data_IF_371423991024
#
_entry.id   IF_371423991024
#
_cell.length_a   1.000
_cell.length_b   1.000
_cell.length_c   1.000
_cell.angle_alpha   90.00
_cell.angle_beta   90.00
_cell.angle_gamma   90.00
#
_symmetry.space_group_name_H-M   'P 1'
#
loop_
_entity.id
_entity.type
_entity.pdbx_description
1 polymer ?
#
# COMPACT_ATOMS: atom_id res chain seq x y z
N UNK A 1 7.64 -31.45 -16.24
CA UNK A 1 7.49 -30.46 -14.93
C UNK A 1 5.87 -30.77 -14.45
N UNK A 2 6.05 -31.39 -13.20
CA UNK A 2 4.62 -31.39 -12.34
C UNK A 2 3.76 -30.06 -12.67
N UNK A 3 2.66 -30.10 -13.52
CA UNK A 3 1.45 -28.92 -12.85
C UNK A 3 1.50 -28.62 -11.30
N UNK A 4 1.62 -27.55 -11.13
CA UNK A 4 1.63 -26.80 -10.01
C UNK A 4 0.63 -26.20 -9.89
N UNK A 5 -0.59 -27.03 -9.13
CA UNK A 5 -1.69 -26.48 -8.50
C UNK A 5 -1.60 -26.06 -7.53
N UNK A 6 -2.90 -24.67 -6.99
CA UNK A 6 -2.85 -23.69 -6.48
C UNK A 6 -4.41 -23.93 -5.59
N UNK A 7 -5.04 -23.41 -4.72
CA UNK A 7 -5.79 -23.29 -3.97
C UNK A 7 -6.16 -22.13 -3.41
N UNK A 8 -7.24 -21.25 -4.00
CA UNK A 8 -8.00 -20.02 -3.03
C UNK A 8 -8.40 -20.49 -2.56
N UNK A 9 -8.52 -19.49 -0.63
CA UNK A 9 -9.11 -19.54 -0.10
C UNK A 9 -9.56 -17.87 0.96
N UNK A 10 -10.89 -18.31 1.47
CA UNK A 10 -11.27 -17.08 1.83
C UNK A 10 -12.10 -17.09 3.25
N UNK A 11 -12.14 -16.20 3.79
CA UNK A 11 -12.79 -16.41 5.51
C UNK A 11 -14.24 -15.59 5.53
N UNK A 12 -15.32 -15.79 5.83
CA UNK A 12 -16.20 -14.81 6.60
C UNK A 12 -16.02 -14.77 8.23
N UNK A 13 -16.04 -13.52 8.30
CA UNK A 13 -16.11 -13.35 9.32
C UNK A 13 -16.71 -12.68 10.20
N UNK A 14 -16.73 -12.93 11.70
CA UNK A 14 -17.63 -12.38 12.98
C UNK A 14 -17.62 -10.89 12.67
N UNK A 15 -16.82 -9.90 12.98
CA UNK A 15 -16.23 -8.59 12.36
C UNK A 15 -15.15 -8.81 12.17
N UNK A 16 -13.92 -7.05 11.88
CA UNK A 16 -12.96 -6.91 11.90
C UNK A 16 -12.18 -6.90 13.41
N UNK A 17 -10.72 -7.23 12.87
CA UNK A 17 -9.78 -7.25 14.17
C UNK A 17 -9.75 -5.86 14.75
N UNK A 18 -9.10 -5.43 15.92
CA UNK A 18 -9.47 -4.42 16.81
C UNK A 18 -7.69 -3.90 16.83
N UNK A 19 -7.03 -4.57 15.83
CA UNK A 19 -5.41 -3.99 15.92
C UNK A 19 -4.78 -4.90 14.72
N UNK A 20 -3.84 -4.39 14.22
CA UNK A 20 -2.80 -5.13 12.69
C UNK A 20 -1.90 -5.51 13.25
N UNK A 21 -1.29 -5.69 14.37
CA UNK A 21 -0.03 -6.29 14.69
C UNK A 21 0.05 -8.03 14.45
N UNK A 22 0.88 -8.71 13.76
CA UNK A 22 1.06 -10.13 13.68
C UNK A 22 0.40 -10.88 14.56
N UNK A 23 -0.02 -12.15 14.72
CA UNK A 23 -0.86 -13.06 15.58
C UNK A 23 0.05 -13.53 16.76
N UNK A 24 -0.13 -13.56 17.32
CA UNK A 24 0.77 -14.37 18.17
C UNK A 24 0.07 -14.50 20.01
N UNK A 25 0.27 -14.99 20.47
CA UNK A 25 -0.37 -15.34 21.51
C UNK A 25 -0.68 -14.28 22.69
N UNK A 26 0.42 -13.78 22.50
CA UNK A 26 0.07 -11.73 22.88
C UNK A 26 -0.86 -11.03 22.31
N UNK A 27 -0.70 -11.24 21.09
CA UNK A 27 -1.87 -10.24 20.40
C UNK A 27 -2.91 -10.78 19.67
N UNK A 28 -3.21 -12.34 20.41
CA UNK A 28 -4.30 -13.02 19.82
C UNK A 28 -5.84 -12.39 20.46
N UNK A 29 -5.87 -11.30 21.53
CA UNK A 29 -7.12 -10.44 21.82
C UNK A 29 -7.75 -9.55 21.07
N UNK A 30 -6.29 -9.04 20.26
CA UNK A 30 -7.25 -7.93 18.64
C UNK A 30 -7.93 -9.11 17.72
N UNK A 31 -8.16 -10.19 17.63
CA UNK A 31 -9.13 -10.87 17.29
C UNK A 31 -10.04 -11.97 17.41
N UNK A 32 -11.05 -10.96 18.70
CA UNK A 32 -11.50 -11.31 19.72
C UNK A 32 -13.30 -11.28 18.77
N UNK A 33 -12.83 -9.65 18.34
CA UNK A 33 -13.93 -9.65 17.52
C UNK A 33 -14.19 -9.91 15.72
N UNK A 34 -13.11 -10.62 15.53
CA UNK A 34 -12.70 -10.94 14.25
C UNK A 34 -12.95 -12.90 14.48
N UNK A 35 -13.44 -13.43 14.18
CA UNK A 35 -13.67 -14.99 14.58
C UNK A 35 -14.32 -15.48 13.02
N UNK A 36 -13.66 -16.69 12.89
CA UNK A 36 -13.95 -17.14 11.52
C UNK A 36 -15.66 -17.92 11.53
N UNK A 37 -16.63 -17.74 10.63
CA UNK A 37 -17.68 -17.71 10.78
C UNK A 37 -18.41 -18.74 9.63
N UNK A 38 -17.18 -18.71 8.23
CA UNK A 38 -16.81 -19.77 7.49
C UNK A 38 -15.67 -19.64 6.87
N UNK A 39 -15.21 -20.83 6.09
CA UNK A 39 -14.11 -21.25 5.27
C UNK A 39 -14.53 -21.99 4.22
N UNK A 40 -13.74 -21.03 3.12
CA UNK A 40 -14.44 -21.91 1.55
C UNK A 40 -12.98 -21.94 1.19
N UNK A 41 -12.72 -23.28 0.18
CA UNK A 41 -11.42 -23.03 -0.52
C UNK A 41 -11.82 -23.76 -2.24
N UNK A 42 -10.92 -23.53 -3.18
CA UNK A 42 -11.40 -23.44 -4.90
C UNK A 42 -9.85 -24.07 -5.18
N UNK A 43 -9.72 -25.67 -5.48
CA UNK A 43 -8.57 -25.73 -6.15
C UNK A 43 -8.73 -25.34 -7.40
N UNK A 44 -7.73 -25.01 -8.17
CA UNK A 44 -6.91 -24.43 -9.62
C UNK A 44 -6.19 -25.49 -10.20
N UNK A 45 -6.10 -25.68 -11.02
CA UNK A 45 -5.09 -26.35 -12.21
C UNK A 45 -3.99 -24.87 -12.18
N UNK A 46 -2.96 -25.21 -12.65
CA UNK A 46 -1.72 -24.52 -13.28
C UNK A 46 -2.39 -23.57 -14.55
N UNK A 47 -3.10 -23.77 -15.00
CA UNK A 47 -4.11 -23.12 -15.95
C UNK A 47 -5.36 -21.94 -15.85
N UNK A 48 -5.26 -22.28 -14.48
CA UNK A 48 -6.63 -21.48 -13.55
C UNK A 48 -8.14 -22.17 -13.76
N UNK A 49 -7.95 -23.47 -14.14
CA UNK A 49 -9.15 -24.07 -14.55
C UNK A 49 -9.91 -25.15 -13.10
N UNK A 50 -10.82 -24.50 -12.59
CA UNK A 50 -11.39 -24.91 -11.42
C UNK A 50 -11.70 -26.58 -11.75
N UNK A 51 -11.18 -27.22 -10.80
CA UNK A 51 -10.79 -28.39 -10.68
C UNK A 51 -11.69 -28.92 -8.96
N UNK A 52 -11.82 -28.60 -7.96
CA UNK A 52 -12.37 -28.83 -6.90
C UNK A 52 -12.64 -28.17 -5.78
N UNK A 53 -13.76 -27.96 -5.16
CA UNK A 53 -13.80 -26.72 -3.99
C UNK A 53 -14.00 -27.52 -2.55
N UNK A 54 -14.06 -26.84 -1.72
CA UNK A 54 -14.59 -26.90 -0.08
C UNK A 54 -15.09 -25.74 0.20
N UNK A 55 -16.21 -25.87 1.17
CA UNK A 55 -16.88 -25.21 1.34
C UNK A 55 -17.87 -25.31 2.96
N UNK A 56 -17.09 -24.78 3.93
CA UNK A 56 -17.52 -24.99 5.51
C UNK A 56 -17.84 -23.93 6.26
N UNK A 57 -19.45 -23.98 6.91
CA UNK A 57 -19.47 -23.16 8.07
C UNK A 57 -19.06 -23.43 9.37
N UNK A 58 -18.71 -22.33 9.97
CA UNK A 58 -18.31 -22.51 11.64
C UNK A 58 -19.14 -22.45 12.54
N UNK A 59 -19.04 -23.51 13.45
CA UNK A 59 -20.01 -23.12 15.02
C UNK A 59 -19.53 -22.10 15.25
N UNK A 60 -20.19 -20.83 15.95
CA UNK A 60 -20.02 -20.22 16.81
C UNK A 60 -19.81 -20.70 18.42
N UNK A 61 -19.07 -20.90 18.99
CA UNK A 61 -19.28 -21.52 20.51
C UNK A 61 -19.18 -20.01 21.65
N UNK A 62 -18.31 -19.01 21.48
CA UNK A 62 -18.11 -18.12 22.32
C UNK A 62 -17.96 -16.90 22.05
N UNK A 63 -18.72 -16.71 20.92
CA UNK A 63 -18.99 -15.27 20.13
C UNK A 63 -19.95 -15.00 19.24
N UNK A 64 -20.38 -13.78 18.94
CA UNK A 64 -21.68 -13.46 18.28
C UNK A 64 -21.19 -12.90 16.84
N UNK A 65 -22.10 -12.98 15.89
CA UNK A 65 -21.74 -12.44 14.30
C UNK A 65 -22.48 -11.10 14.71
N UNK A 66 -21.65 -10.23 14.16
CA UNK A 66 -21.93 -8.54 14.01
C UNK A 66 -23.27 -8.34 13.39
N UNK A 67 -23.82 -7.71 13.38
CA UNK A 67 -24.88 -7.20 12.42
C UNK A 67 -24.70 -6.36 10.91
N UNK A 68 -23.77 -5.77 11.56
CA UNK A 68 -22.44 -5.33 10.12
C UNK A 68 -21.65 -6.08 9.23
N UNK A 69 -21.79 -7.25 10.07
CA UNK A 69 -21.06 -8.57 9.00
C UNK A 69 -22.08 -9.49 8.75
N UNK A 70 -23.52 -9.65 9.33
CA UNK A 70 -24.48 -10.25 8.81
C UNK A 70 -24.98 -9.63 7.23
N UNK A 71 -25.24 -8.09 7.49
CA UNK A 71 -25.12 -7.74 6.42
C UNK A 71 -24.19 -7.67 4.87
N UNK A 72 -23.19 -8.10 5.37
CA UNK A 72 -21.98 -8.70 4.25
C UNK A 72 -22.24 -9.28 3.39
N UNK A 73 -22.17 -10.60 4.75
CA UNK A 73 -21.61 -12.10 3.84
C UNK A 73 -23.06 -13.37 3.94
N UNK A 74 -24.27 -12.73 4.83
CA UNK A 74 -25.54 -12.76 4.92
C UNK A 74 -25.77 -14.11 5.67
N UNK A 75 -24.42 -14.68 6.56
CA UNK A 75 -24.82 -15.78 7.47
C UNK A 75 -25.19 -15.11 8.97
N UNK A 76 -26.41 -15.51 8.83
CA UNK A 76 -27.07 -15.29 10.39
C UNK A 76 -26.33 -16.49 11.67
N UNK A 77 -26.41 -15.93 12.60
CA UNK A 77 -25.81 -16.64 14.15
C UNK A 77 -26.79 -18.25 14.35
N UNK A 78 -28.05 -17.49 13.56
CA UNK A 78 -29.41 -19.03 14.01
C UNK A 78 -28.37 -20.38 12.27
N UNK A 79 -27.98 -19.54 11.36
CA UNK A 79 -27.68 -20.30 10.25
C UNK A 79 -26.02 -20.95 10.44
N UNK A 80 -25.45 -20.19 11.09
CA UNK A 80 -23.81 -20.69 11.83
C UNK A 80 -24.52 -21.67 12.94
N UNK A 81 -24.98 -21.65 13.78
CA UNK A 81 -25.84 -22.43 14.80
C UNK A 81 -25.90 -23.78 14.03
N UNK A 82 -26.32 -23.60 13.24
CA UNK A 82 -27.64 -25.20 13.09
C UNK A 82 -27.01 -25.77 11.91
N UNK A 83 -26.11 -25.28 10.91
CA UNK A 83 -25.27 -25.64 9.88
C UNK A 83 -23.65 -25.79 10.15
N UNK A 84 -23.23 -25.23 11.30
CA UNK A 84 -21.44 -25.19 11.46
C UNK A 84 -21.25 -26.31 12.33
N UNK A 85 -19.99 -26.38 12.11
CA UNK A 85 -19.39 -27.79 12.57
C UNK A 85 -18.00 -26.88 13.40
N UNK A 86 -17.79 -27.54 14.38
CA UNK A 86 -16.37 -27.15 15.42
C UNK A 86 -15.44 -26.84 14.64
N UNK A 87 -14.68 -25.59 15.07
CA UNK A 87 -13.41 -25.19 13.85
C UNK A 87 -12.25 -26.14 14.08
N UNK A 88 -11.97 -26.88 14.78
CA UNK A 88 -10.82 -27.89 14.63
C UNK A 88 -11.39 -28.90 14.05
N UNK A 89 -12.65 -29.75 13.44
CA UNK A 89 -13.00 -30.49 12.40
C UNK A 89 -13.37 -29.79 10.91
N UNK A 90 -13.78 -28.64 10.45
CA UNK A 90 -13.33 -27.79 9.42
C UNK A 90 -11.61 -27.99 9.40
N UNK A 91 -10.98 -27.18 10.33
CA UNK A 91 -9.99 -27.37 9.95
C UNK A 91 -8.84 -28.61 9.01
N UNK A 92 -9.29 -29.68 10.21
CA UNK A 92 -8.62 -31.12 9.89
C UNK A 92 -9.26 -31.51 8.40
N UNK A 93 -10.24 -31.03 7.71
CA UNK A 93 -11.26 -31.28 6.56
C UNK A 93 -10.10 -30.43 5.70
N UNK A 94 -10.29 -28.62 6.08
CA UNK A 94 -9.23 -27.92 5.04
C UNK A 94 -7.92 -28.62 4.84
N UNK A 95 -7.32 -29.18 5.63
CA UNK A 95 -5.61 -29.58 5.57
C UNK A 95 -5.62 -30.90 4.67
N UNK A 96 -6.65 -31.55 4.78
CA UNK A 96 -6.88 -32.90 4.15
C UNK A 96 -7.38 -32.80 2.45
N UNK A 97 -8.47 -31.26 2.04
CA UNK A 97 -8.64 -30.85 0.71
C UNK A 97 -6.90 -30.20 0.63
N UNK A 98 -6.47 -29.56 1.15
CA UNK A 98 -4.68 -28.91 0.75
C UNK A 98 -4.13 -29.95 0.42
N UNK A 99 -4.13 -31.34 0.87
CA UNK A 99 -3.02 -31.86 0.74
C UNK A 99 -1.85 -32.26 0.56
N UNK A 100 -1.20 -33.11 0.59
CA UNK A 100 0.32 -33.01 0.52
C UNK A 100 0.85 -32.27 -0.63
N UNK A 101 0.66 -31.92 -1.88
CA UNK A 101 0.98 -31.89 -3.06
C UNK A 101 0.85 -30.51 -3.19
N UNK A 102 -0.07 -29.36 -2.51
CA UNK A 102 -0.57 -28.12 -3.34
C UNK A 102 0.22 -27.50 -1.50
N UNK A 103 1.34 -26.45 -2.45
CA UNK A 103 1.75 -25.29 -1.45
C UNK A 103 1.75 -23.95 -1.60
N UNK A 104 0.90 -23.74 -2.45
CA UNK A 104 0.38 -22.38 -3.07
C UNK A 104 -0.93 -22.21 -2.41
N UNK A 105 -0.93 -20.91 -1.82
CA UNK A 105 -2.68 -20.80 -1.25
C UNK A 105 -2.62 -19.14 -1.47
N UNK A 106 -3.75 -19.25 -1.92
CA UNK A 106 -4.22 -17.58 -2.59
C UNK A 106 -5.29 -16.97 -1.98
N UNK A 107 -5.09 -15.71 -1.88
CA UNK A 107 -6.22 -14.98 -1.23
C UNK A 107 -6.55 -13.97 -1.81
N UNK A 108 -7.20 -12.79 -2.11
CA UNK A 108 -7.56 -11.27 -2.06
C UNK A 108 -7.41 -10.87 -0.37
N UNK A 109 -6.43 -10.15 -0.36
CA UNK A 109 -5.58 -9.79 0.84
C UNK A 109 -5.51 -10.64 1.69
N UNK A 110 -4.88 -11.55 1.33
CA UNK A 110 -4.10 -12.65 1.70
C UNK A 110 -4.19 -12.68 3.53
N UNK A 111 -2.97 -11.61 3.74
CA UNK A 111 -2.68 -11.34 5.13
C UNK A 111 -3.78 -11.25 6.10
N UNK A 112 -4.92 -10.73 5.68
CA UNK A 112 -6.42 -10.69 6.49
C UNK A 112 -6.64 -12.22 6.72
N UNK A 113 -6.54 -13.12 5.69
CA UNK A 113 -7.79 -14.39 5.78
C UNK A 113 -6.19 -15.57 6.11
N UNK A 114 -5.04 -15.18 6.65
CA UNK A 114 -4.26 -15.82 7.13
C UNK A 114 -4.06 -15.53 8.64
N UNK A 115 -4.01 -14.25 8.86
CA UNK A 115 -4.22 -13.60 10.23
C UNK A 115 -5.52 -14.28 10.63
N UNK A 116 -6.90 -14.39 10.58
CA UNK A 116 -8.13 -14.84 10.59
C UNK A 116 -7.67 -16.47 10.84
N UNK A 117 -7.16 -17.23 10.46
CA UNK A 117 -6.52 -18.77 10.02
C UNK A 117 -5.51 -19.22 11.33
N UNK A 118 -4.52 -18.10 11.47
CA UNK A 118 -3.55 -18.65 12.60
C UNK A 118 -4.30 -17.92 13.92
N UNK A 119 -5.36 -16.68 14.16
CA UNK A 119 -5.90 -16.72 15.22
C UNK A 119 -6.49 -17.64 15.79
N UNK A 120 -7.58 -18.45 14.45
CA UNK A 120 -7.98 -19.73 15.03
C UNK A 120 -7.36 -21.03 15.72
N UNK A 121 -6.33 -21.17 14.91
CA UNK A 121 -5.42 -22.43 15.26
C UNK A 121 -4.85 -21.83 16.72
N UNK A 122 -4.31 -20.84 16.80
CA UNK A 122 -4.14 -20.38 18.51
C UNK A 122 -5.34 -20.53 19.25
N UNK A 123 -6.08 -19.91 19.08
CA UNK A 123 -7.61 -20.35 20.11
C UNK A 123 -7.55 -22.20 20.34
N UNK A 124 -7.74 -22.86 19.55
CA UNK A 124 -7.95 -24.42 19.54
C UNK A 124 -6.62 -25.18 19.74
N UNK A 125 -5.73 -24.20 20.36
CA UNK A 125 -4.24 -25.18 20.35
C UNK A 125 -3.46 -25.51 19.56
N UNK A 126 -3.61 -25.45 17.94
CA UNK A 126 -3.05 -26.14 16.87
C UNK A 126 -1.92 -25.49 16.84
N UNK A 127 -0.82 -26.53 16.36
CA UNK A 127 0.38 -26.19 15.83
C UNK A 127 0.55 -25.25 14.86
N UNK A 128 1.06 -23.69 14.35
CA UNK A 128 1.46 -23.19 13.29
C UNK A 128 2.22 -23.48 12.47
N UNK A 129 3.20 -24.72 12.90
CA UNK A 129 4.13 -24.97 11.66
C UNK A 129 3.26 -25.72 10.75
N UNK A 130 2.19 -26.10 11.70
CA UNK A 130 1.40 -27.14 10.29
C UNK A 130 1.12 -26.66 9.26
N UNK A 131 1.02 -24.38 8.95
CA UNK A 131 0.74 -24.15 7.78
C UNK A 131 1.87 -23.66 7.23
N UNK A 132 3.83 -23.86 8.18
CA UNK A 132 4.67 -22.71 7.72
C UNK A 132 5.13 -23.61 6.32
N UNK A 133 4.89 -24.52 5.60
CA UNK A 133 5.63 -25.33 4.69
C UNK A 133 4.52 -24.34 3.30
N UNK A 134 3.53 -23.81 3.80
CA UNK A 134 2.35 -23.31 2.44
C UNK A 134 2.87 -21.78 2.40
N UNK A 135 2.68 -21.56 0.85
CA UNK A 135 3.16 -20.24 0.31
C UNK A 135 1.96 -19.88 -0.21
N UNK A 136 1.24 -18.61 0.94
CA UNK A 136 0.74 -17.42 0.95
C UNK A 136 0.88 -16.48 -0.18
N UNK A 137 0.15 -16.33 -1.26
CA UNK A 137 -0.08 -15.50 -2.15
C UNK A 137 -1.20 -14.47 -2.07
N UNK A 138 -0.66 -13.28 -2.45
CA UNK A 138 -1.68 -12.06 -2.26
C UNK A 138 -2.06 -11.83 -3.93
N UNK A 139 -3.42 -11.66 -4.38
CA UNK A 139 -3.91 -11.21 -5.85
C UNK A 139 -3.76 -9.93 -5.65
N UNK A 140 -4.28 -8.98 -4.19
CA UNK A 140 -4.49 -7.80 -3.93
C UNK A 140 -2.83 -7.55 -3.90
N UNK A 141 -1.70 -7.71 -3.13
CA UNK A 141 -0.50 -7.20 -3.14
C UNK A 141 -0.05 -7.56 -4.83
N UNK A 142 0.33 -8.39 -5.24
CA UNK A 142 0.74 -8.58 -6.84
C UNK A 142 0.22 -7.80 -7.97
N UNK A 143 -1.09 -7.60 -8.23
CA UNK A 143 -1.47 -6.49 -8.41
C UNK A 143 -1.43 -5.08 -8.53
N UNK A 144 -1.04 -4.54 -6.78
CA UNK A 144 -0.59 -3.45 -6.44
C UNK A 144 1.00 -3.35 -7.08
N UNK A 145 1.61 -4.19 -6.71
CA UNK A 145 2.99 -4.24 -7.33
C UNK A 145 3.35 -4.15 -8.77
N UNK A 146 2.37 -4.72 -9.25
CA UNK A 146 2.28 -4.49 -10.67
C UNK A 146 1.49 -3.41 -11.13
N UNK A 147 0.60 -2.99 -10.66
CA UNK A 147 -0.16 -1.94 -11.37
C UNK A 147 -0.55 -0.32 -10.28
N UNK A 148 0.30 -0.39 -9.19
CA UNK A 148 0.45 0.76 -8.19
C UNK A 148 -0.75 1.17 -7.28
N UNK A 149 -1.57 0.13 -7.28
CA UNK A 149 -3.15 0.95 -6.85
C UNK A 149 -4.00 -0.48 -6.16
N UNK A 150 -4.42 0.09 -4.92
CA UNK A 150 -5.20 -1.35 -4.01
C UNK A 150 -6.53 -2.00 -5.51
N UNK A 151 -6.84 -2.73 -5.79
CA UNK A 151 -8.23 -2.76 -6.29
C UNK A 151 -8.86 -4.01 -5.53
N UNK A 152 -10.35 -3.82 -5.36
CA UNK A 152 -11.30 -5.03 -5.24
C UNK A 152 -11.26 -6.15 -5.96
N UNK A 153 -12.11 -6.95 -4.84
CA UNK A 153 -11.54 -8.70 -6.19
C UNK A 153 -13.10 -8.09 -7.11
N UNK A 154 -14.37 -7.90 -7.18
CA UNK A 154 -15.28 -7.30 -8.21
C UNK A 154 -14.73 -7.23 -9.34
N UNK A 155 -13.88 -5.78 -8.99
CA UNK A 155 -13.50 -4.63 -9.89
C UNK A 155 -12.35 -5.47 -11.10
N UNK A 156 -11.49 -6.16 -10.07
CA UNK A 156 -9.92 -7.29 -10.60
C UNK A 156 -11.12 -8.10 -11.31
N UNK A 157 -12.21 -9.01 -11.19
CA UNK A 157 -12.74 -10.10 -11.81
C UNK A 157 -13.47 -9.22 -13.29
N UNK A 158 -14.13 -7.87 -13.16
CA UNK A 158 -14.79 -7.19 -13.98
C UNK A 158 -14.18 -6.76 -14.87
N UNK A 159 -12.68 -6.29 -14.86
CA UNK A 159 -11.14 -5.55 -15.47
C UNK A 159 -10.99 -6.95 -16.58
N UNK A 160 -10.79 -8.54 -15.70
CA UNK A 160 -10.27 -9.18 -16.32
C UNK A 160 -11.32 -10.32 -17.80
N UNK A 161 -12.95 -10.28 -17.02
CA UNK A 161 -13.31 -11.27 -17.69
C UNK A 161 -14.47 -10.17 -18.67
N UNK A 162 -14.50 -9.23 -18.41
CA UNK A 162 -15.57 -8.37 -18.81
C UNK A 162 -16.94 -8.52 -18.65
N UNK A 163 -17.21 -9.37 -17.19
CA UNK A 163 -18.31 -9.36 -16.55
C UNK A 163 -18.32 -9.74 -15.00
N UNK A 164 -18.95 -9.30 -14.05
CA UNK A 164 -19.11 -9.55 -13.03
C UNK A 164 -19.68 -11.01 -12.66
N UNK A 165 -18.73 -11.23 -11.21
CA UNK A 165 -19.31 -12.34 -10.43
C UNK A 165 -20.50 -12.17 -9.91
N UNK A 166 -21.67 -13.45 -9.69
CA UNK A 166 -22.28 -13.41 -8.79
C UNK A 166 -22.27 -13.84 -7.42
N UNK A 167 -22.98 -13.45 -6.74
CA UNK A 167 -22.64 -13.49 -4.93
C UNK A 167 -21.32 -13.11 -4.32
N UNK A 168 -20.88 -12.50 -4.46
CA UNK A 168 -20.05 -11.33 -3.96
C UNK A 168 -19.87 -11.04 -2.32
N UNK A 169 -18.79 -11.40 -2.08
CA UNK A 169 -19.39 -11.89 -0.14
C UNK A 169 -20.09 -12.81 0.24
N UNK A 170 -19.67 -13.88 -0.96
CA UNK A 170 -19.90 -15.60 -0.41
C UNK A 170 -18.57 -15.65 -0.40
N UNK A 171 -17.85 -16.27 0.60
CA UNK A 171 -16.63 -16.81 0.85
C UNK A 171 -15.85 -18.21 -0.46
N UNK A 172 -16.87 -18.74 -0.53
CA UNK A 172 -16.90 -19.67 -2.06
C UNK A 172 -16.78 -19.01 -3.24
N UNK A 173 -17.39 -18.04 -3.69
CA UNK A 173 -17.73 -17.04 -4.43
C UNK A 173 -16.61 -16.63 -4.89
N UNK A 174 -16.46 -15.91 -3.85
CA UNK A 174 -14.66 -14.53 -3.48
C UNK A 174 -13.47 -15.79 -3.72
N UNK A 175 -13.35 -17.10 -3.33
CA UNK A 175 -12.28 -18.21 -3.52
C UNK A 175 -12.45 -18.39 -5.23
N UNK A 176 -13.51 -18.55 -6.01
CA UNK A 176 -13.54 -19.04 -7.18
C UNK A 176 -13.17 -17.68 -8.38
N UNK A 177 -13.75 -16.43 -7.81
CA UNK A 177 -13.13 -15.38 -8.54
C UNK A 177 -11.48 -15.04 -8.31
N UNK A 178 -11.02 -15.04 -6.54
CA UNK A 178 -9.66 -15.31 -6.64
C UNK A 178 -8.96 -15.78 -7.73
N UNK A 179 -9.20 -17.17 -7.47
CA UNK A 179 -8.56 -18.78 -8.24
C UNK A 179 -8.45 -17.90 -9.54
N UNK A 180 -9.25 -17.32 -10.28
CA UNK A 180 -9.89 -17.69 -11.41
C UNK A 180 -8.82 -15.78 -11.93
N UNK A 181 -8.59 -15.16 -11.23
CA UNK A 181 -7.83 -13.79 -11.69
C UNK A 181 -6.49 -14.12 -11.31
N UNK A 182 -5.97 -15.27 -10.31
CA UNK A 182 -4.43 -15.40 -9.99
C UNK A 182 -3.56 -15.24 -11.08
N UNK A 183 -4.01 -16.23 -12.07
CA UNK A 183 -2.73 -16.66 -13.10
C UNK A 183 -2.73 -15.37 -13.95
N UNK A 184 -3.76 -14.32 -14.07
CA UNK A 184 -3.36 -13.49 -14.76
C UNK A 184 -2.97 -11.99 -14.20
N UNK A 185 -2.67 -11.86 -12.79
CA UNK A 185 -2.28 -11.01 -12.12
C UNK A 185 -0.61 -11.77 -11.79
N UNK A 186 -0.11 -12.68 -11.97
CA UNK A 186 1.28 -13.08 -11.81
C UNK A 186 1.82 -13.38 -12.91
N UNK A 187 1.09 -13.01 -14.44
CA UNK A 187 1.35 -13.07 -15.84
C UNK A 187 1.88 -14.31 -16.42
N UNK A 188 1.51 -15.36 -16.09
CA UNK A 188 1.54 -16.59 -16.91
C UNK A 188 0.83 -16.79 -18.11
N UNK A 189 -0.22 -16.12 -18.81
CA UNK A 189 -0.50 -15.77 -19.81
C UNK A 189 0.22 -14.68 -20.52
N UNK A 190 1.35 -15.11 -21.17
CA UNK A 190 1.88 -14.05 -22.24
C UNK A 190 1.25 -13.67 -23.38
N UNK A 191 0.05 -13.48 -23.42
CA UNK A 191 -1.13 -12.59 -24.25
C UNK A 191 -2.01 -11.91 -23.56
N UNK A 192 -2.38 -11.81 -22.70
CA UNK A 192 -2.68 -10.64 -22.00
C UNK A 192 -2.52 -9.34 -21.81
N UNK A 193 -2.83 -8.95 -22.66
CA UNK A 193 -2.84 -7.17 -22.75
C UNK A 193 -2.94 -6.69 -21.91
N UNK A 194 -2.48 -5.60 -20.85
CA UNK A 194 -3.08 -5.15 -19.90
C UNK A 194 -4.51 -4.62 -19.57
N UNK A 195 -5.36 -5.27 -19.24
CA UNK A 195 -6.89 -4.69 -19.16
C UNK A 195 -6.61 -3.39 -18.68
N UNK A 196 -6.69 -2.02 -19.51
CA UNK A 196 -6.29 -0.92 -19.33
C UNK A 196 -5.58 -0.67 -20.19
N UNK A 197 -5.50 0.68 -20.46
CA UNK A 197 -3.86 1.35 -20.74
C UNK A 197 -2.85 1.01 -20.13
N UNK A 198 -1.47 0.93 -20.48
CA UNK A 198 -0.41 0.78 -19.91
C UNK A 198 0.17 2.02 -18.79
N UNK A 199 0.23 1.65 -17.85
CA UNK A 199 -0.23 3.27 -16.81
C UNK A 199 1.50 3.09 -16.48
N UNK A 200 1.81 4.12 -16.42
CA UNK A 200 3.22 5.01 -15.89
C UNK A 200 2.82 5.81 -14.89
N UNK A 201 2.31 5.81 -13.29
CA UNK A 201 2.18 6.54 -12.35
C UNK A 201 3.64 7.72 -11.50
N UNK A 202 3.01 8.85 -11.80
CA UNK A 202 3.77 9.66 -11.02
C UNK A 202 3.09 9.97 -9.71
N UNK A 203 3.99 10.11 -8.87
CA UNK A 203 3.16 10.60 -7.44
C UNK A 203 3.23 12.12 -8.00
N UNK A 204 1.78 12.46 -7.02
CA UNK A 204 1.60 14.02 -6.97
C UNK A 204 2.98 15.18 -5.98
N UNK A 205 3.65 14.40 -5.07
CA UNK A 205 4.70 14.49 -4.59
C UNK A 205 5.93 14.54 -5.35
N UNK A 206 6.02 13.60 -6.42
CA UNK A 206 7.01 13.73 -7.41
C UNK A 206 6.91 14.64 -8.87
N UNK A 207 5.86 15.29 -8.78
CA UNK A 207 5.59 16.20 -10.06
C UNK A 207 6.40 17.03 -10.26
N UNK A 208 7.37 17.95 -9.07
CA UNK A 208 8.05 18.72 -9.16
C UNK A 208 9.62 18.47 -9.26
N UNK A 209 10.26 17.22 -9.33
CA UNK A 209 10.84 16.53 -9.76
C UNK A 209 11.56 15.94 -11.30
N UNK A 210 9.98 15.50 -11.70
CA UNK A 210 9.82 15.07 -12.76
C UNK A 210 9.93 16.23 -13.67
N UNK A 211 9.56 17.56 -13.17
CA UNK A 211 9.66 19.01 -14.21
C UNK A 211 11.14 19.68 -14.03
N UNK A 212 12.21 19.30 -13.28
CA UNK A 212 13.71 19.40 -12.38
C UNK A 212 13.76 20.51 -11.59
N UNK A 213 12.38 20.91 -10.70
CA UNK A 213 12.48 21.80 -9.78
C UNK A 213 12.35 20.95 -8.34
N UNK A 214 12.12 19.59 -8.28
CA UNK A 214 12.36 18.65 -7.13
C UNK A 214 13.19 18.82 -5.81
N UNK A 215 13.01 18.59 -4.85
CA UNK A 215 14.41 18.07 -4.37
C UNK A 215 14.90 16.85 -4.59
N UNK A 216 14.18 16.20 -4.90
CA UNK A 216 14.82 15.01 -5.56
C UNK A 216 14.92 15.24 -6.92
N UNK A 217 16.29 15.13 -7.84
CA UNK A 217 17.08 15.20 -9.29
C UNK A 217 15.97 14.60 -9.95
N UNK A 218 15.63 14.83 -11.24
CA UNK A 218 15.04 13.83 -12.42
C UNK A 218 15.73 12.83 -12.46
N UNK A 219 16.97 12.67 -12.75
CA UNK A 219 17.59 11.40 -13.02
C UNK A 219 16.90 10.05 -12.21
N UNK A 220 17.30 10.62 -10.78
CA UNK A 220 16.88 10.14 -9.80
C UNK A 220 15.51 9.38 -9.43
N UNK A 221 14.81 9.95 -10.35
CA UNK A 221 13.04 10.07 -10.37
C UNK A 221 13.15 8.54 -11.37
N UNK A 222 13.62 9.37 -12.46
CA UNK A 222 13.57 8.08 -13.96
C UNK A 222 14.10 6.78 -13.35
N UNK A 223 15.27 6.71 -12.57
CA UNK A 223 16.29 5.29 -11.53
C UNK A 223 14.68 4.68 -11.30
N UNK A 224 14.46 5.58 -10.42
CA UNK A 224 13.09 4.80 -9.62
C UNK A 224 12.18 4.27 -10.57
N UNK A 225 11.61 4.98 -11.25
CA UNK A 225 10.44 4.82 -12.35
C UNK A 225 10.95 3.82 -13.49
N UNK A 226 12.26 3.59 -13.49
CA UNK A 226 12.48 2.49 -14.56
C UNK A 226 12.61 1.05 -14.19
N UNK A 227 13.36 1.46 -12.65
CA UNK A 227 13.17 0.17 -11.84
C UNK A 227 11.91 -0.38 -11.53
N UNK A 228 11.25 0.74 -11.41
CA UNK A 228 9.65 -0.17 -11.24
C UNK A 228 8.92 -0.54 -12.60
N UNK A 229 9.32 -0.21 -13.61
CA UNK A 229 8.41 -0.42 -15.05
C UNK A 229 8.57 -0.98 -15.92
N UNK A 230 10.15 -1.44 -15.76
CA UNK A 230 11.16 -1.90 -16.31
C UNK A 230 12.02 -2.53 -15.77
N UNK A 231 11.90 -3.72 -14.68
CA UNK A 231 13.07 -4.00 -13.48
C UNK A 231 13.57 -4.97 -14.46
N UNK A 232 13.22 -5.60 -15.49
CA UNK A 232 14.29 -6.57 -16.28
C UNK A 232 15.43 -5.79 -17.28
N UNK A 233 14.94 -4.21 -17.55
CA UNK A 233 16.14 -4.04 -17.98
C UNK A 233 17.18 -2.61 -17.71
N UNK A 234 16.67 -2.60 -16.17
CA UNK A 234 17.16 -1.46 -15.35
C UNK A 234 18.48 -2.30 -14.69
N UNK A 235 19.35 -2.00 -15.26
CA UNK A 235 20.88 -2.27 -15.15
C UNK A 235 21.61 -1.10 -13.89
N UNK A 236 21.35 -1.55 -13.06
CA UNK A 236 21.85 -0.81 -11.94
C UNK A 236 21.37 -0.52 -10.23
N UNK A 237 21.36 -0.14 -9.29
CA UNK A 237 21.05 0.76 -8.08
C UNK A 237 20.44 1.66 -7.92
N UNK A 238 19.25 2.07 -7.49
CA UNK A 238 18.69 3.44 -7.03
C UNK A 238 19.52 4.28 -5.92
N UNK A 239 19.70 5.24 -5.51
CA UNK A 239 20.19 5.21 -4.33
C UNK A 239 19.75 4.81 -2.93
N UNK A 240 18.16 4.39 -2.88
CA UNK A 240 17.77 3.52 -2.17
C UNK A 240 18.64 2.56 -2.24
N UNK A 241 18.48 2.00 -3.17
CA UNK A 241 19.18 0.17 -3.13
C UNK A 241 20.32 0.60 -2.41
N UNK A 242 21.22 1.46 -2.77
CA UNK A 242 22.79 1.12 -2.22
C UNK A 242 22.59 1.38 -0.50
N UNK A 243 21.73 2.34 -0.39
CA UNK A 243 22.05 2.24 1.29
C UNK A 243 20.80 1.35 2.20
N UNK A 244 20.14 0.87 1.86
CA UNK A 244 19.68 -0.30 2.15
C UNK A 244 20.83 -1.30 2.37
N UNK A 245 21.30 -1.92 0.81
CA UNK A 245 22.44 -2.92 0.74
C UNK A 245 23.43 -2.84 2.17
N UNK A 246 23.83 -1.39 1.99
CA UNK A 246 24.70 -1.14 3.31
C UNK A 246 24.68 -1.25 4.25
N UNK A 247 23.47 -0.64 4.80
CA UNK A 247 22.62 -1.23 6.15
C UNK A 247 22.32 -2.12 6.31
N UNK A 248 22.23 -2.63 5.52
CA UNK A 248 21.76 -4.12 5.90
C UNK A 248 22.77 -5.40 5.79
N UNK A 249 24.34 -4.24 5.41
CA UNK A 249 25.38 -5.79 5.69
C UNK A 249 25.76 -6.21 6.61
N UNK A 250 25.75 -6.19 7.70
CA UNK A 250 25.56 -6.85 8.83
C UNK A 250 24.41 -6.15 10.40
N UNK A 251 24.39 -7.13 11.07
CA UNK A 251 23.36 -7.00 12.28
C UNK A 251 23.41 -5.53 12.93
N UNK A 252 24.84 -4.79 13.44
CA UNK A 252 24.78 -3.80 13.67
C UNK A 252 23.88 -2.78 12.92
N UNK A 253 24.43 -2.32 11.82
CA UNK A 253 23.52 -1.78 10.75
C UNK A 253 22.15 -1.76 10.41
N UNK A 254 21.54 -2.90 10.18
CA UNK A 254 20.77 -3.21 10.07
C UNK A 254 19.39 -2.53 11.72
N UNK A 255 19.98 -3.17 12.90
CA UNK A 255 19.21 -2.64 14.14
C UNK A 255 18.93 -0.93 14.04
N UNK A 256 20.44 -0.64 13.30
CA UNK A 256 20.24 1.27 13.22
C UNK A 256 19.28 1.63 11.99
N UNK A 257 19.20 0.77 11.09
CA UNK A 257 18.08 1.10 10.42
C UNK A 257 16.79 1.25 10.59
N UNK A 258 16.42 0.07 11.38
CA UNK A 258 15.15 -0.49 12.21
C UNK A 258 14.97 0.27 13.25
N UNK A 259 15.88 0.73 14.03
CA UNK A 259 15.61 2.11 15.09
C UNK A 259 15.25 2.96 14.33
N UNK A 260 16.00 3.39 13.42
CA UNK A 260 15.14 4.45 12.57
C UNK A 260 14.06 4.28 11.53
N UNK A 261 13.77 3.73 11.03
CA UNK A 261 12.08 3.25 9.99
C UNK A 261 11.30 3.52 11.86
N UNK A 262 11.33 2.71 13.24
CA UNK A 262 10.55 2.84 14.11
C UNK A 262 10.48 4.31 14.73
N UNK A 263 11.22 5.09 14.70
CA UNK A 263 11.75 5.82 15.83
C UNK A 263 10.04 6.99 16.04
N UNK A 264 9.75 7.33 16.95
CA UNK A 264 8.44 8.01 16.94
C UNK A 264 9.22 9.44 17.65
N UNK A 265 8.61 10.50 17.00
CA UNK A 265 9.34 11.78 17.59
C UNK A 265 8.06 12.51 18.02
N UNK A 266 8.43 13.15 19.18
CA UNK A 266 7.49 14.09 18.91
C UNK A 266 7.84 15.53 19.02
N UNK A 267 8.90 16.05 19.05
CA UNK A 267 9.42 17.59 18.28
C UNK A 267 10.65 17.42 17.57
N UNK A 268 11.04 18.80 17.38
CA UNK A 268 12.26 18.63 16.39
C UNK A 268 13.70 18.52 17.32
N UNK A 269 13.68 18.30 18.32
CA UNK A 269 14.83 18.21 19.32
C UNK A 269 15.17 16.69 18.93
N UNK A 270 14.35 15.86 19.27
CA UNK A 270 14.10 14.41 19.47
C UNK A 270 14.72 13.89 17.57
N UNK A 271 13.97 14.49 16.87
CA UNK A 271 14.87 14.54 15.93
C UNK A 271 16.25 14.48 15.85
N UNK A 272 16.80 15.74 16.04
CA UNK A 272 18.05 16.06 15.71
C UNK A 272 18.56 15.63 17.42
N UNK A 273 18.64 14.67 18.45
CA UNK A 273 18.99 13.99 18.95
C UNK A 273 19.48 13.09 18.33
N UNK A 274 18.48 11.75 17.53
CA UNK A 274 18.18 10.78 17.53
C UNK A 274 19.05 10.31 15.76
N UNK A 275 19.13 11.75 15.74
CA UNK A 275 20.19 12.22 14.07
C UNK A 275 21.40 12.34 14.13
N UNK A 276 21.84 12.65 15.39
CA UNK A 276 23.41 12.96 16.14
C UNK A 276 23.78 11.24 16.52
N UNK A 277 23.09 11.06 17.26
CA UNK A 277 23.04 9.49 17.79
C UNK A 277 23.14 8.03 16.92
N UNK A 278 22.48 8.23 15.45
CA UNK A 278 22.77 7.31 14.68
C UNK A 278 23.98 7.73 13.64
N UNK A 279 24.05 8.77 13.65
CA UNK A 279 25.60 9.36 12.81
C UNK A 279 26.84 8.74 13.92
N UNK A 280 26.84 9.20 14.73
CA UNK A 280 28.28 8.62 15.72
C UNK A 280 27.69 6.80 15.70
N UNK A 281 26.45 6.29 15.65
CA UNK A 281 26.33 4.52 15.41
C UNK A 281 27.44 4.08 14.29
N UNK A 282 26.41 5.33 13.12
CA UNK A 282 27.27 4.93 11.95
C UNK A 282 28.58 4.89 11.59
N UNK A 283 29.18 6.09 12.35
CA UNK A 283 31.25 6.67 12.86
C UNK A 283 31.66 5.01 13.23
N UNK A 284 31.06 4.10 14.13
CA UNK A 284 32.03 2.86 14.49
C UNK A 284 31.39 1.95 14.04
N UNK A 285 30.72 1.99 12.89
CA UNK A 285 29.63 0.51 12.22
C UNK A 285 30.83 -0.12 11.52
N UNK A 286 32.42 0.34 11.12
CA UNK A 286 33.26 -0.50 10.14
C UNK A 286 32.98 -0.08 9.02
N UNK A 287 31.56 0.75 8.33
CA UNK A 287 31.41 0.84 7.12
C UNK A 287 32.94 1.98 6.80
N UNK A 288 32.81 1.94 4.87
CA UNK A 288 33.71 2.75 4.23
C UNK A 288 33.42 4.25 4.61
N UNK A 289 34.43 4.97 4.57
CA UNK A 289 34.22 6.26 4.62
C UNK A 289 33.13 7.06 3.13
N UNK A 290 33.17 6.62 2.18
CA UNK A 290 31.72 6.63 1.40
C UNK A 290 30.68 6.01 1.42
N UNK A 291 30.36 4.54 2.05
CA UNK A 291 29.14 3.87 2.26
C UNK A 291 28.81 4.73 3.76
N UNK A 292 29.27 5.48 4.47
CA UNK A 292 29.22 5.95 5.54
C UNK A 292 28.35 7.33 4.97
N UNK A 293 28.68 8.05 4.19
CA UNK A 293 28.09 8.90 3.76
C UNK A 293 26.45 8.69 3.29
N UNK A 294 26.40 7.75 1.82
CA UNK A 294 25.18 7.20 1.98
C UNK A 294 24.34 6.61 3.34
N UNK A 295 24.70 5.94 3.78
CA UNK A 295 23.89 5.60 4.93
C UNK A 295 23.67 6.58 5.75
N UNK A 296 24.31 7.65 6.60
CA UNK A 296 24.39 8.97 7.03
C UNK A 296 22.80 9.45 6.08
N UNK A 297 23.14 9.59 4.94
CA UNK A 297 21.72 10.60 3.84
C UNK A 297 20.36 10.02 4.24
N UNK A 298 20.30 8.21 3.59
CA UNK A 298 19.86 7.84 4.22
C UNK A 298 18.90 7.40 5.25
N UNK A 299 19.82 7.47 6.57
CA UNK A 299 19.27 7.59 7.87
C UNK A 299 18.24 9.14 8.24
N UNK A 300 19.08 10.19 7.85
CA UNK A 300 18.57 11.29 7.90
C UNK A 300 17.35 11.59 7.15
N UNK A 301 17.42 11.25 6.12
CA UNK A 301 15.69 11.45 5.36
C UNK A 301 14.35 10.13 5.65
N UNK A 302 15.02 8.96 6.34
CA UNK A 302 13.94 8.30 6.78
C UNK A 302 13.38 8.67 8.46
N UNK A 303 14.41 9.28 9.44
CA UNK A 303 13.70 10.16 10.44
C UNK A 303 13.29 11.58 10.26
N UNK A 304 13.46 12.28 8.58
CA UNK A 304 12.78 13.47 8.88
C UNK A 304 11.55 13.22 8.06
N UNK A 305 11.20 12.18 7.35
CA UNK A 305 10.38 11.59 6.60
C UNK A 305 9.21 11.39 7.74
N UNK A 306 9.47 10.06 8.23
CA UNK A 306 8.74 9.55 9.64
C UNK A 306 8.48 10.82 10.39
N UNK A 307 9.23 11.97 10.61
CA UNK A 307 8.86 13.24 11.67
C UNK A 307 7.62 13.77 11.02
N UNK A 308 8.09 13.94 9.56
CA UNK A 308 6.68 15.01 8.87
C UNK A 308 5.51 14.40 9.07
N UNK A 309 5.71 12.95 8.73
CA UNK A 309 4.43 12.11 8.04
C UNK A 309 3.47 11.59 9.75
N UNK A 310 4.23 11.39 10.61
CA UNK A 310 3.54 11.41 11.80
C UNK A 310 2.84 11.91 12.63
N UNK A 311 3.60 13.49 12.46
CA UNK A 311 3.25 14.40 13.27
C UNK A 311 1.45 15.28 12.31
N UNK A 312 1.80 15.06 11.13
CA UNK A 312 0.38 15.70 10.13
C UNK A 312 -1.00 15.64 11.19
N UNK A 313 -1.30 14.55 11.62
CA UNK A 313 -2.27 14.27 12.30
C UNK A 313 -2.74 15.62 13.62
N UNK A 314 -1.53 15.92 14.37
CA UNK A 314 -1.37 16.69 15.59
C UNK A 314 -0.83 17.67 14.72
N UNK A 315 -0.83 18.22 14.29
CA UNK A 315 -0.91 19.42 13.34
C UNK A 315 -1.99 19.92 12.28
N UNK A 316 -3.40 18.96 12.06
CA UNK A 316 -4.52 19.26 11.47
C UNK A 316 -5.42 19.16 13.23
N UNK A 317 -4.81 18.27 13.84
CA UNK A 317 -6.05 19.13 14.88
C UNK A 317 -5.82 19.75 15.74
N UNK A 318 -4.72 20.48 16.06
CA UNK A 318 -4.17 21.83 16.60
C UNK A 318 -4.20 22.99 16.03
N UNK A 319 -5.38 22.70 14.53
CA UNK A 319 -5.67 24.27 13.35
C UNK A 319 -7.03 24.45 14.21
N UNK A 320 -6.98 25.99 13.77
CA UNK A 320 -8.34 26.51 14.11
C UNK A 320 -9.38 26.61 13.16
N UNK A 321 -9.09 26.10 12.15
CA UNK A 321 -9.99 25.89 10.90
C UNK A 321 -10.70 23.94 11.13
N UNK A 322 -11.73 23.68 11.00
CA UNK A 322 -12.75 22.52 11.03
C UNK A 322 -11.88 21.94 9.62
N UNK A 323 -11.10 21.08 9.73
CA UNK A 323 -10.10 19.97 9.08
C UNK A 323 -10.91 18.63 9.00
N UNK A 324 -10.92 18.22 7.82
CA UNK A 324 -11.97 16.52 7.30
C UNK A 324 -10.31 16.10 6.28
N UNK A 325 -10.25 15.06 7.37
CA UNK A 325 -9.60 13.60 6.30
C UNK A 325 -10.31 13.36 5.07
N UNK A 326 -9.46 13.14 3.75
CA UNK A 326 -10.08 12.42 2.75
C UNK A 326 -8.83 11.55 2.31
N UNK A 327 -9.32 10.67 2.25
CA UNK A 327 -8.54 9.00 1.95
C UNK A 327 -8.84 8.87 0.60
N UNK A 328 -8.97 9.65 -0.09
CA UNK A 328 -9.43 9.29 -1.44
C UNK A 328 -8.00 9.79 -2.35
N UNK A 329 -8.10 8.80 -3.37
CA UNK A 329 -7.08 8.82 -4.70
C UNK A 329 -7.20 9.60 -6.03
N UNK A 330 -6.87 10.89 -5.68
CA UNK A 330 -6.78 11.45 -7.25
C UNK A 330 -5.81 11.20 -8.12
N UNK A 331 -6.47 11.79 -9.56
CA UNK A 331 -5.57 10.86 -10.59
C UNK A 331 -5.88 12.36 -11.36
N UNK A 332 -5.15 12.45 -12.37
CA UNK A 332 -4.79 13.52 -13.49
C UNK A 332 -4.02 12.84 -14.97
N UNK A 333 -4.68 12.60 -15.66
CA UNK A 333 -4.22 12.31 -16.99
C UNK A 333 -3.12 13.52 -17.67
N UNK A 334 -1.64 13.23 -18.26
CA UNK A 334 -0.81 14.42 -18.51
C UNK A 334 -1.03 13.71 -19.50
N UNK A 335 -1.01 12.79 -20.52
CA UNK A 335 -0.51 12.09 -21.81
C UNK A 335 -0.83 10.32 -21.80
N UNK A 336 -1.01 9.87 -23.39
CA UNK A 336 -0.62 8.97 -23.83
C UNK A 336 0.20 8.56 -25.13
N UNK A 337 1.21 7.96 -24.56
CA UNK A 337 2.38 7.48 -25.95
C UNK A 337 2.30 6.67 -26.17
N UNK A 338 1.98 5.73 -27.34
CA UNK A 338 2.64 4.74 -27.84
C UNK A 338 1.62 3.66 -27.32
N UNK A 339 -0.09 4.05 -26.76
CA UNK A 339 -1.12 3.50 -25.78
C UNK A 339 -0.75 3.35 -24.28
N UNK A 340 0.43 4.03 -23.74
CA UNK A 340 0.81 3.86 -22.85
C UNK A 340 0.35 5.55 -21.51
N UNK A 341 -0.70 5.22 -20.88
CA UNK A 341 -0.98 6.73 -20.46
C UNK A 341 -0.23 6.51 -19.24
N UNK A 342 0.51 7.58 -19.21
CA UNK A 342 1.33 8.84 -17.91
C UNK A 342 -0.05 9.39 -17.12
N UNK A 343 -0.15 9.22 -15.56
CA UNK A 343 -0.81 9.45 -14.87
C UNK A 343 -0.28 10.59 -13.59
N UNK A 344 -0.55 11.49 -12.86
CA UNK A 344 -0.39 11.69 -11.87
C UNK A 344 -1.42 10.66 -10.87
N UNK A 345 -1.09 10.49 -9.48
CA UNK A 345 -1.82 10.49 -9.08
C UNK A 345 -1.25 10.55 -7.28
N UNK A 346 -2.09 11.03 -5.95
CA UNK A 346 -1.72 11.76 -5.01
C UNK A 346 -3.35 11.40 -4.17
N UNK A 347 -2.73 11.32 -2.52
CA UNK A 347 -3.66 11.43 -1.81
C UNK A 347 -3.71 13.27 -1.29
N UNK A 348 -4.34 13.63 -0.81
CA UNK A 348 -4.45 14.92 0.05
C UNK A 348 -4.13 14.91 1.37
N UNK A 349 -3.37 16.14 2.25
CA UNK A 349 -3.27 15.65 3.29
C UNK A 349 -4.60 16.04 4.10
N UNK A 350 -5.41 17.36 3.75
CA UNK A 350 -6.32 17.56 4.07
C UNK A 350 -7.42 18.29 3.77
N UNK A 351 -8.98 18.53 3.95
CA UNK A 351 -9.96 19.76 3.39
C UNK A 351 -10.05 20.57 4.69
N UNK A 352 -10.47 22.02 4.66
CA UNK A 352 -10.93 23.04 5.44
C UNK A 352 -12.15 23.15 4.91
N UNK A 353 -13.59 23.06 5.58
CA UNK A 353 -14.28 23.16 4.95
C UNK A 353 -14.88 24.87 5.66
N UNK A 354 -15.22 25.54 4.75
CA UNK A 354 -15.18 27.22 4.88
C UNK A 354 -16.68 27.58 5.30
N UNK A 355 -16.85 28.55 6.14
CA UNK A 355 -18.22 28.76 6.48
C UNK A 355 -19.54 29.16 5.35
N UNK A 356 -18.71 29.10 4.27
CA UNK A 356 -20.09 29.61 2.72
C UNK A 356 -19.86 28.55 2.18
N UNK A 357 -19.53 27.49 2.80
CA UNK A 357 -19.85 26.08 2.23
C UNK A 357 -18.75 25.60 1.04
N UNK A 358 -17.68 26.43 0.54
CA UNK A 358 -16.54 25.94 0.07
C UNK A 358 -15.52 25.87 0.47
N UNK A 359 -14.64 24.81 -0.38
CA UNK A 359 -13.67 24.27 0.17
C UNK A 359 -12.00 24.59 0.12
N UNK A 360 -11.21 24.32 1.07
CA UNK A 360 -9.46 24.45 0.76
C UNK A 360 -8.88 23.42 0.98
N UNK A 361 -7.96 23.12 -0.35
CA UNK A 361 -6.79 22.09 0.72
C UNK A 361 -5.98 22.27 1.43
N UNK A 362 -5.87 22.01 2.26
CA UNK A 362 -4.61 21.94 3.10
C UNK A 362 -3.41 21.15 3.41
N UNK A 363 -2.02 21.86 2.71
CA UNK A 363 -1.16 20.48 2.78
C UNK A 363 -0.06 21.04 4.18
N UNK A 364 0.32 20.17 4.44
CA UNK A 364 0.78 20.49 6.05
C UNK A 364 2.24 19.63 5.85
N UNK A 365 3.20 20.96 6.39
CA UNK A 365 4.39 19.89 6.42
C UNK A 365 5.18 20.55 7.64
N UNK A 366 5.16 19.28 8.30
CA UNK A 366 6.19 19.68 10.01
C UNK A 366 7.30 19.45 9.44
N UNK A 367 8.31 20.38 9.67
CA UNK A 367 9.67 20.86 9.87
C UNK A 367 10.60 20.36 10.84
N UNK A 368 11.57 19.89 10.41
CA UNK A 368 12.35 19.49 11.31
C UNK A 368 13.46 20.09 12.06
N UNK A 369 13.91 21.07 11.27
CA UNK A 369 15.00 22.15 11.21
C UNK A 369 14.82 23.56 11.88
N UNK A 370 13.05 24.34 10.90
CA UNK A 370 13.02 25.49 11.50
C UNK A 370 12.04 25.91 9.84
N UNK A 371 11.05 26.62 10.05
CA UNK A 371 10.18 26.95 9.08
C UNK A 371 10.81 27.41 7.93
N UNK A 372 10.58 27.33 6.54
CA UNK A 372 11.54 27.98 5.67
C UNK A 372 10.65 29.52 5.58
N UNK A 373 9.81 30.14 5.57
CA UNK A 373 9.33 31.63 5.94
C UNK A 373 8.48 31.98 4.32
N UNK A 374 8.51 31.05 3.57
CA UNK A 374 8.39 31.47 2.09
C UNK A 374 7.65 29.80 1.50
N UNK A 375 7.11 29.60 0.61
CA UNK A 375 6.63 28.61 -0.31
C UNK A 375 7.77 28.71 -1.14
N UNK A 376 8.63 27.36 -1.21
CA UNK A 376 9.31 26.52 -2.19
C UNK A 376 8.61 26.29 -3.37
N UNK A 377 9.29 26.64 -4.73
CA UNK A 377 9.10 25.81 -5.58
C UNK A 377 8.42 25.04 -5.86
N UNK A 378 9.00 23.76 -5.27
CA UNK A 378 8.51 22.55 -5.44
C UNK A 378 6.97 22.07 -4.34
N UNK A 379 6.86 23.00 -3.49
CA UNK A 379 5.86 23.14 -2.50
C UNK A 379 4.88 23.56 -3.25
N UNK A 380 5.05 25.00 -4.31
CA UNK A 380 4.03 25.62 -5.06
C UNK A 380 3.44 24.64 -6.30
N UNK A 381 4.43 23.84 -6.95
CA UNK A 381 4.21 22.42 -7.46
C UNK A 381 3.36 21.64 -6.84
N UNK A 382 3.64 21.26 -5.63
CA UNK A 382 2.53 19.94 -5.31
C UNK A 382 1.66 20.78 -5.33
N UNK A 383 1.14 22.09 -4.49
CA UNK A 383 -0.16 22.60 -4.52
C UNK A 383 -0.95 22.56 -5.58
N UNK A 384 -0.21 23.02 -6.23
CA UNK A 384 -0.67 23.22 -7.85
C UNK A 384 -1.60 22.40 -8.69
N UNK A 385 -0.55 21.01 -8.46
CA UNK A 385 -1.06 19.78 -9.01
C UNK A 385 -2.06 19.09 -8.15
N UNK A 386 -1.82 19.27 -6.87
CA UNK A 386 -3.26 18.65 -6.22
C UNK A 386 -4.85 19.71 -6.87
N UNK A 387 -4.44 21.08 -6.60
CA UNK A 387 -5.58 21.79 -7.26
C UNK A 387 -6.23 21.68 -8.28
N UNK A 388 -4.89 21.02 -9.31
CA UNK A 388 -5.67 20.27 -10.71
C UNK A 388 -6.39 19.32 -10.97
N UNK A 389 -6.04 18.40 -10.29
CA UNK A 389 -6.38 16.88 -9.76
C UNK A 389 -7.89 16.48 -9.14
N UNK A 390 -8.07 18.13 -8.03
CA UNK A 390 -9.52 17.95 -7.21
C UNK A 390 -10.54 19.23 -8.06
N UNK A 391 -9.89 19.78 -8.80
CA UNK A 391 -10.54 20.41 -10.00
C UNK A 391 -11.74 21.65 -9.69
N UNK A 392 -12.40 21.46 -8.88
CA UNK A 392 -13.39 22.11 -7.69
C UNK A 392 -12.95 23.17 -7.21
N UNK A 393 -12.10 22.91 -6.79
CA UNK A 393 -11.01 23.88 -5.31
C UNK A 393 -10.02 24.67 -5.73
N UNK A 394 -10.18 25.92 -5.12
CA UNK A 394 -9.78 27.24 -5.66
C UNK A 394 -8.29 27.74 -4.97
N UNK A 395 -8.11 27.55 -3.89
CA UNK A 395 -7.07 27.54 -2.73
C UNK A 395 -6.51 26.51 -2.14
N UNK A 396 -4.80 26.55 -2.24
CA UNK A 396 -4.13 25.23 -1.10
C UNK A 396 -3.37 25.88 0.13
N UNK A 397 -4.31 26.28 1.42
CA UNK A 397 -3.28 26.59 2.47
C UNK A 397 -2.17 25.65 2.79
N UNK A 398 -0.92 25.84 2.55
CA UNK A 398 0.34 25.06 3.01
C UNK A 398 0.57 25.95 4.39
N UNK A 399 0.70 24.86 5.37
CA UNK A 399 0.52 25.12 6.86
C UNK A 399 2.36 24.58 6.92
N UNK A 400 3.21 25.41 7.24
CA UNK A 400 4.40 25.19 8.36
C UNK A 400 4.13 25.07 9.82
N UNK A 401 4.76 24.00 10.39
CA UNK A 401 4.96 23.64 11.19
C UNK A 401 6.07 23.00 11.75
N UNK A 402 6.80 23.85 12.88
CA UNK A 402 7.84 23.70 13.56
C UNK A 402 7.85 24.11 15.23
N UNK A 403 7.63 23.18 16.11
CA UNK A 403 7.40 23.05 17.39
C UNK A 403 6.44 23.53 17.57
N UNK A 404 5.91 24.57 18.35
CA UNK A 404 4.85 25.51 18.43
C UNK A 404 4.62 26.40 17.65
N UNK A 405 6.05 27.20 16.29
CA UNK A 405 5.60 28.07 15.62
C UNK A 405 4.83 27.03 14.25
N UNK A 406 4.16 28.12 13.75
CA UNK A 406 3.04 27.65 12.68
C UNK A 406 3.22 29.14 11.66
N UNK A 407 3.37 28.67 10.48
CA UNK A 407 2.92 29.52 9.41
C UNK A 407 2.09 29.20 7.88
N UNK A 408 1.34 29.77 7.83
CA UNK A 408 0.42 29.69 6.62
C UNK A 408 0.57 30.42 5.70
N UNK A 409 0.12 29.77 4.31
CA UNK A 409 0.77 30.80 3.28
C UNK A 409 -0.67 30.01 2.16
N UNK A 410 -1.32 31.47 1.81
CA UNK A 410 -2.85 30.84 0.69
C UNK A 410 -2.08 30.78 -0.91
N UNK A 411 -2.23 29.69 -1.32
CA UNK A 411 -2.01 29.73 -3.00
C UNK A 411 -2.87 29.38 -3.89
N UNK A 412 -3.05 30.29 -4.65
CA UNK A 412 -4.74 30.60 -5.63
C UNK A 412 -4.15 29.35 -6.72
N UNK A 413 -4.99 28.21 -7.10
CA UNK A 413 -4.96 27.73 -8.52
C UNK A 413 -4.84 28.71 -9.77
N UNK A 414 -3.46 28.29 -10.53
CA UNK A 414 -3.15 28.97 -11.24
C UNK A 414 -3.27 28.12 -12.67
N UNK A 415 -4.41 28.35 -13.28
CA UNK A 415 -4.47 27.39 -14.43
C UNK A 415 -3.59 28.01 -15.84
N UNK A 416 -3.52 28.84 -16.35
CA UNK A 416 -2.11 29.32 -16.71
C UNK A 416 -0.94 28.78 -16.67
N UNK A 417 -0.21 29.01 -15.42
CA UNK A 417 0.91 28.12 -15.35
C UNK A 417 1.19 26.78 -15.15
N UNK A 418 -0.23 26.35 -14.89
CA UNK A 418 -0.25 24.80 -14.83
C UNK A 418 -0.27 24.31 -16.70
N UNK A 419 -1.18 24.59 -17.50
CA UNK A 419 -0.88 24.42 -18.76
C UNK A 419 -0.08 24.91 -19.35
N UNK A 420 0.73 25.62 -19.51
CA UNK A 420 2.27 26.51 -20.01
C UNK A 420 3.31 26.47 -19.43
N UNK A 421 3.31 25.82 -18.10
CA UNK A 421 4.40 25.95 -17.71
C UNK A 421 4.88 24.25 -17.05
N UNK A 422 3.85 23.73 -16.47
CA UNK A 422 3.82 22.44 -15.70
C UNK A 422 3.68 21.14 -16.88
N UNK A 423 2.56 21.39 -17.64
CA UNK A 423 1.99 20.17 -18.29
C UNK A 423 3.07 20.17 -19.24
N UNK A 424 3.75 21.14 -19.68
CA UNK A 424 4.51 21.02 -21.18
C UNK A 424 5.92 20.07 -20.55
N UNK A 425 6.55 20.32 -19.11
CA UNK A 425 7.55 19.78 -18.92
C UNK A 425 7.42 18.38 -18.50
N UNK A 426 6.26 18.21 -17.53
CA UNK A 426 5.83 16.96 -17.93
C UNK A 426 5.51 16.24 -18.94
N UNK A 427 4.62 16.56 -19.97
CA UNK A 427 4.94 15.82 -21.32
C UNK A 427 6.27 15.67 -21.70
N UNK A 428 7.02 16.33 -21.65
CA UNK A 428 8.08 16.03 -22.23
C UNK A 428 9.52 15.05 -21.20
N UNK A 429 8.94 15.45 -19.86
CA UNK A 429 9.12 14.29 -19.62
C UNK A 429 8.77 12.83 -19.58
N UNK A 430 7.96 12.72 -19.75
CA UNK A 430 7.49 11.48 -20.25
C UNK A 430 7.31 10.52 -21.30
N UNK A 431 7.78 11.59 -22.03
CA UNK A 431 8.48 11.36 -23.91
C UNK A 431 9.57 11.05 -23.64
N UNK A 432 10.63 11.80 -22.83
CA UNK A 432 12.03 11.02 -22.62
C UNK A 432 11.88 9.89 -21.58
N UNK A 433 11.20 9.38 -20.58
CA UNK A 433 10.70 8.39 -20.00
C UNK A 433 10.72 7.22 -21.45
N UNK A 434 9.76 7.59 -21.56
CA UNK A 434 9.25 6.45 -22.72
C UNK A 434 9.93 6.07 -23.65
N UNK A 435 10.83 6.67 -24.30
CA UNK A 435 11.92 6.48 -24.93
C UNK A 435 13.31 5.93 -24.66
N UNK A 436 13.53 6.04 -22.77
CA UNK A 436 14.49 5.02 -22.65
C UNK A 436 13.15 3.79 -22.02
N UNK A 437 12.45 3.25 -22.17
CA UNK A 437 11.72 2.06 -21.99
C UNK A 437 12.00 1.46 -23.15
N UNK A 438 11.89 1.96 -24.51
CA UNK A 438 11.25 1.52 -25.86
C UNK A 438 12.93 1.27 -26.38
N UNK A 439 13.84 2.03 -26.07
CA UNK A 439 15.35 1.56 -26.89
C UNK A 439 15.91 0.39 -26.48
N UNK A 440 15.00 -0.60 -25.69
CA UNK A 440 15.80 -2.24 -25.18
C UNK A 440 15.30 -3.19 -25.77
N UNK A 441 13.97 -2.88 -26.80
CA UNK A 441 13.50 -4.04 -27.36
C UNK A 441 14.42 -4.71 -28.83
#
# INVERSE_FOLDING_TARGET
MACMQYIAFDFETSGLPKGRKPVTQETLGQYDTCRAVSLSAARFSSRGRLVDTFDAMILPTDFTISPGSIAIHGITEDMARSKGRPFLQVFTDFMTFIGPRTKTMVAHNAKFDVSVLRSEMLRHDIDLSLIDDLNFRCTLELYRERFLKPIRLGVLYEDIFGEQFENAHNSLADCIACGRVYPYVIGHERNLKPIGVPKVIIGASSVASAIGCGFKKQPELIEELWKKYSPQTFEGKTKEDKALEILMWNTSTKKILEDAENFKSENSADVAQKTRAVYHQIEHSGLSAEDMVIAKDHLRKTLYTNHGTRNEYKTADADHAKLVEDDTFYTYDICTIEGTLYQIVGRIDRLQMNEDGSRTLVEIKNRAKGLFNRVRDYEEVQCQTYLQMLGDIKYCRLVEQFNDERKGYLIEKNDEKWKDDIVPKLQNFCELFHSMLSEEV
#
